data_IF_669452990691
#
_entry.id   IF_669452990691
#
_cell.length_a   1.000
_cell.length_b   1.000
_cell.length_c   1.000
_cell.angle_alpha   90.00
_cell.angle_beta   90.00
_cell.angle_gamma   90.00
#
_symmetry.space_group_name_H-M   'P 1'
#
loop_
_entity.id
_entity.type
_entity.pdbx_description
1 polymer ?
#
# COMPACT_ATOMS: atom_id res chain seq x y z
N UNK A 1 22.27 -4.82 20.64
CA UNK A 1 22.52 -4.72 19.10
C UNK A 1 22.09 -5.46 18.20
N UNK A 2 20.57 -4.96 17.64
CA UNK A 2 20.07 -5.54 16.49
C UNK A 2 21.05 -6.25 15.46
N UNK A 3 21.09 -7.26 15.00
CA UNK A 3 21.83 -7.97 13.94
C UNK A 3 21.19 -7.85 12.71
N UNK A 4 20.20 -7.26 13.04
CA UNK A 4 19.10 -6.32 11.62
C UNK A 4 20.05 -5.13 10.89
N UNK A 5 20.08 -5.12 9.79
CA UNK A 5 20.28 -3.93 9.42
C UNK A 5 19.41 -2.82 8.93
N UNK A 6 19.56 -1.59 8.97
CA UNK A 6 18.45 -0.53 8.20
C UNK A 6 17.26 -1.24 7.37
N UNK A 7 18.00 -1.27 6.22
CA UNK A 7 17.50 -1.75 5.16
C UNK A 7 17.02 -3.40 4.90
N UNK A 8 17.08 -4.51 6.46
CA UNK A 8 16.74 -5.48 6.11
C UNK A 8 15.44 -6.09 4.91
N UNK A 9 16.24 -7.28 4.28
CA UNK A 9 14.90 -7.86 2.96
C UNK A 9 14.25 -8.56 4.26
N UNK A 10 13.05 -9.05 3.82
CA UNK A 10 12.19 -9.99 3.97
C UNK A 10 12.09 -11.06 4.54
N UNK A 11 13.51 -11.48 3.98
CA UNK A 11 14.33 -13.00 4.14
C UNK A 11 15.19 -13.19 5.12
N UNK A 12 15.62 -11.44 5.25
CA UNK A 12 16.90 -11.53 6.54
C UNK A 12 15.85 -11.25 7.90
N UNK A 13 14.97 -10.55 7.75
CA UNK A 13 13.91 -10.55 9.19
C UNK A 13 13.69 -11.88 9.24
N UNK A 14 12.93 -12.59 8.25
CA UNK A 14 12.48 -14.26 8.48
C UNK A 14 13.09 -14.99 9.28
N UNK A 15 14.86 -15.02 8.84
CA UNK A 15 16.01 -15.44 9.48
C UNK A 15 16.19 -15.51 10.35
N UNK A 16 16.16 -13.63 10.85
CA UNK A 16 16.20 -13.26 12.21
C UNK A 16 15.30 -13.96 13.44
N UNK A 17 14.14 -13.57 12.80
CA UNK A 17 12.92 -14.18 14.15
C UNK A 17 13.15 -15.73 14.08
N UNK A 18 13.62 -16.51 13.50
CA UNK A 18 13.77 -18.14 13.66
C UNK A 18 14.98 -18.47 14.38
N UNK A 19 16.06 -17.09 13.95
CA UNK A 19 17.15 -17.56 15.18
C UNK A 19 16.62 -17.05 16.29
N UNK A 20 15.91 -16.21 16.67
CA UNK A 20 16.25 -15.67 18.36
C UNK A 20 15.30 -16.73 18.74
N UNK A 21 13.96 -17.13 18.10
CA UNK A 21 12.84 -18.47 18.77
C UNK A 21 13.34 -19.85 18.16
N UNK A 22 14.35 -19.91 18.24
CA UNK A 22 14.99 -21.04 18.09
C UNK A 22 14.11 -22.29 16.66
N UNK A 23 13.43 -21.54 15.75
CA UNK A 23 12.60 -21.99 14.98
C UNK A 23 11.23 -22.23 15.40
N UNK A 24 11.05 -22.42 16.38
CA UNK A 24 9.51 -21.94 16.59
C UNK A 24 9.33 -20.40 16.10
N UNK A 25 8.42 -20.28 15.32
CA UNK A 25 7.54 -18.71 14.75
C UNK A 25 5.68 -19.44 15.03
N UNK A 26 5.68 -18.13 15.60
CA UNK A 26 3.79 -17.71 16.12
C UNK A 26 3.19 -17.98 14.41
N UNK A 27 1.79 -18.54 14.60
CA UNK A 27 0.78 -18.15 13.61
C UNK A 27 0.55 -16.70 13.04
N UNK A 28 0.59 -15.52 13.88
CA UNK A 28 0.52 -14.44 13.91
C UNK A 28 1.60 -13.65 12.87
N UNK A 29 2.53 -14.43 13.52
CA UNK A 29 3.76 -13.67 12.82
C UNK A 29 3.90 -14.23 11.13
N UNK A 30 3.56 -15.64 10.99
CA UNK A 30 3.80 -16.31 9.77
C UNK A 30 2.46 -15.44 8.40
N UNK A 31 1.36 -15.50 9.32
CA UNK A 31 0.62 -15.13 8.25
C UNK A 31 0.87 -13.30 7.91
N UNK A 32 1.18 -12.39 8.84
CA UNK A 32 1.52 -11.53 8.33
C UNK A 32 2.80 -11.51 7.47
N UNK A 33 3.89 -11.94 8.22
CA UNK A 33 4.97 -12.50 6.99
C UNK A 33 4.70 -12.97 5.41
N UNK A 34 3.59 -13.60 5.72
CA UNK A 34 2.97 -14.09 4.06
C UNK A 34 2.51 -12.91 3.64
N UNK A 35 1.70 -12.08 3.69
CA UNK A 35 0.87 -11.33 3.57
C UNK A 35 2.09 -10.04 2.62
N UNK A 36 2.95 -9.88 3.15
CA UNK A 36 3.86 -9.22 3.01
C UNK A 36 4.94 -9.66 1.86
N UNK A 37 4.92 -11.01 1.69
CA UNK A 37 5.73 -11.59 0.61
C UNK A 37 4.87 -11.24 -0.63
N UNK A 38 3.90 -11.39 -0.09
CA UNK A 38 2.51 -10.83 -1.88
C UNK A 38 2.89 -9.65 -2.21
N UNK A 39 2.78 -8.43 -1.20
CA UNK A 39 2.92 -7.13 -1.31
C UNK A 39 4.44 -6.92 -1.69
N UNK A 40 5.83 -7.38 -1.24
CA UNK A 40 7.10 -7.26 -1.92
C UNK A 40 6.97 -7.95 -3.59
N UNK A 41 5.91 -8.75 -3.48
CA UNK A 41 5.76 -9.53 -5.39
C UNK A 41 5.09 -8.43 -6.01
N UNK A 42 4.44 -7.72 -5.58
CA UNK A 42 3.77 -6.69 -6.17
C UNK A 42 3.83 -6.21 -7.56
N UNK A 43 4.90 -6.22 -7.43
CA UNK A 43 5.88 -5.29 -8.67
C UNK A 43 6.51 -6.24 -9.55
N UNK A 44 7.28 -7.04 -8.99
CA UNK A 44 8.28 -8.40 -9.38
C UNK A 44 7.74 -9.56 -10.39
N UNK A 45 6.37 -9.90 -9.38
CA UNK A 45 5.98 -11.29 -10.10
C UNK A 45 4.66 -11.17 -10.89
N UNK A 46 4.35 -11.61 -11.85
CA UNK A 46 3.81 -11.36 -13.32
C UNK A 46 2.30 -11.46 -13.49
N UNK A 47 1.55 -11.73 -11.85
CA UNK A 47 0.41 -11.35 -11.55
C UNK A 47 -0.20 -10.32 -11.86
N UNK A 48 -1.36 -9.97 -12.41
CA UNK A 48 -2.06 -8.59 -12.64
C UNK A 48 -2.91 -8.08 -11.31
N UNK A 49 -2.48 -6.61 -10.82
CA UNK A 49 -3.17 -6.47 -9.51
C UNK A 49 -3.96 -5.28 -9.94
N UNK A 50 -4.56 -4.48 -9.28
CA UNK A 50 -5.34 -3.54 -9.32
C UNK A 50 -4.06 -2.25 -9.60
N UNK A 51 -3.38 -2.31 -8.53
CA UNK A 51 -2.06 -1.56 -7.97
C UNK A 51 -1.55 -1.56 -9.87
N UNK A 52 -0.65 -2.55 -10.42
CA UNK A 52 0.00 -2.83 -12.15
C UNK A 52 -1.38 -2.04 -13.05
N UNK A 53 -2.77 -2.12 -12.38
CA UNK A 53 -3.69 -1.81 -13.55
C UNK A 53 -3.72 -0.32 -13.74
N UNK A 54 -3.98 0.34 -12.62
CA UNK A 54 -3.66 1.80 -12.74
C UNK A 54 -2.73 2.51 -13.13
N UNK A 55 -1.68 1.94 -13.25
CA UNK A 55 -0.01 2.33 -13.73
C UNK A 55 0.12 1.93 -15.08
N UNK A 56 -0.68 0.89 -15.80
CA UNK A 56 -1.06 0.76 -17.32
C UNK A 56 -1.43 2.14 -18.37
N UNK A 57 -0.69 2.67 -19.11
CA UNK A 57 -0.72 3.74 -19.95
C UNK A 57 -1.89 3.18 -20.94
N UNK A 58 -2.21 1.98 -20.90
CA UNK A 58 -3.09 1.89 -21.72
C UNK A 58 -4.63 1.98 -21.39
N UNK A 59 -4.72 1.99 -19.93
CA UNK A 59 -5.84 2.09 -18.95
C UNK A 59 -6.46 3.88 -19.14
N UNK A 60 -5.52 4.82 -19.61
CA UNK A 60 -5.60 6.31 -18.61
C UNK A 60 -6.06 6.77 -20.23
N UNK A 61 -7.02 7.67 -19.87
CA UNK A 61 -7.25 8.68 -21.37
C UNK A 61 -6.53 9.87 -21.57
N UNK A 62 -5.79 9.49 -22.56
CA UNK A 62 -4.21 10.02 -22.93
C UNK A 62 -4.97 11.23 -23.89
N UNK A 63 -6.17 11.32 -24.56
CA UNK A 63 -6.27 12.24 -24.67
C UNK A 63 -6.48 13.36 -23.54
N UNK A 64 -7.17 13.29 -23.07
CA UNK A 64 -7.47 14.35 -21.61
C UNK A 64 -6.47 14.84 -21.08
N UNK A 65 -5.37 13.61 -20.98
CA UNK A 65 -3.98 13.96 -19.87
C UNK A 65 -3.20 14.53 -21.03
N UNK A 66 -3.28 14.82 -22.50
CA UNK A 66 -2.19 15.52 -23.32
C UNK A 66 -1.07 14.83 -23.86
N UNK A 67 -1.91 13.54 -24.09
CA UNK A 67 -0.01 12.69 -24.34
C UNK A 67 0.45 12.77 -25.63
N UNK A 68 2.05 12.86 -25.34
CA UNK A 68 2.24 13.34 -26.69
C UNK A 68 3.43 12.01 -26.70
N UNK A 69 4.45 11.67 -28.64
CA UNK A 69 5.77 10.71 -28.08
C UNK A 69 6.69 11.75 -28.10
N UNK A 70 7.23 11.51 -27.18
CA UNK A 70 8.89 12.33 -27.56
C UNK A 70 9.21 11.68 -28.34
N UNK A 71 10.53 12.51 -28.97
CA UNK A 71 11.60 11.88 -30.09
C UNK A 71 12.17 11.01 -29.75
N UNK A 72 12.53 10.02 -28.55
CA UNK A 72 12.87 9.34 -27.74
C UNK A 72 11.94 7.81 -28.28
N UNK A 73 10.77 8.35 -28.50
CA UNK A 73 9.26 6.89 -28.53
C UNK A 73 8.97 6.90 -27.05
N UNK A 74 9.29 7.50 -25.68
CA UNK A 74 8.64 7.69 -24.93
C UNK A 74 7.78 8.55 -25.51
N UNK A 75 6.46 7.87 -24.39
CA UNK A 75 4.98 8.47 -23.75
C UNK A 75 5.20 9.82 -23.07
N UNK A 76 4.85 10.90 -23.29
CA UNK A 76 4.94 12.09 -22.41
C UNK A 76 3.35 12.55 -21.93
N UNK A 77 2.93 12.40 -21.08
CA UNK A 77 1.72 13.23 -21.07
C UNK A 77 2.08 14.30 -19.89
N UNK A 78 1.01 15.34 -20.36
CA UNK A 78 1.32 17.19 -20.40
C UNK A 78 0.38 17.25 -19.09
N UNK A 79 -0.24 16.41 -18.84
CA UNK A 79 -1.09 16.78 -17.65
C UNK A 79 -1.21 15.01 -16.76
N UNK A 80 -0.55 14.93 -15.47
CA UNK A 80 -0.14 13.85 -14.68
C UNK A 80 -2.43 13.91 -13.87
N UNK A 81 -2.52 12.41 -14.14
CA UNK A 81 -3.68 12.21 -13.61
C UNK A 81 -3.79 12.49 -11.84
N UNK A 82 -4.68 13.43 -11.48
CA UNK A 82 -4.63 13.45 -10.21
C UNK A 82 -5.59 12.14 -10.05
N UNK A 83 -4.82 11.89 -8.45
CA UNK A 83 -5.67 11.25 -7.36
C UNK A 83 -5.29 11.42 -6.24
N UNK A 84 -6.46 10.76 -5.41
CA UNK A 84 -6.35 10.80 -4.13
C UNK A 84 -6.11 9.46 -3.27
N UNK A 85 -5.14 8.93 -2.55
CA UNK A 85 -4.72 7.86 -1.59
C UNK A 85 -5.54 7.85 0.18
N UNK A 86 -5.95 6.56 0.31
CA UNK A 86 -6.44 6.56 1.36
C UNK A 86 -6.05 4.96 2.09
N UNK A 87 -5.37 5.80 3.37
CA UNK A 87 -4.65 4.51 4.73
C UNK A 87 -6.70 3.65 4.84
N UNK A 88 -6.69 2.75 5.03
CA UNK A 88 -7.65 2.14 5.87
C UNK A 88 -7.68 0.58 6.51
N UNK A 89 -7.39 0.90 7.91
CA UNK A 89 -7.54 -0.45 8.41
C UNK A 89 -9.06 -0.74 8.71
N UNK A 90 -8.98 -2.30 8.60
CA UNK A 90 -10.24 -2.81 9.12
C UNK A 90 -9.84 -4.18 10.07
N UNK A 91 -10.88 -4.83 10.16
CA UNK A 91 -10.82 -6.41 10.92
C UNK A 91 -9.82 -7.07 9.80
N UNK A 92 -9.38 -7.48 9.00
CA UNK A 92 -9.17 -7.90 7.93
C UNK A 92 -7.60 -7.85 8.04
N UNK A 93 -7.03 -6.22 8.07
CA UNK A 93 -5.60 -5.58 8.23
C UNK A 93 -5.90 -4.13 8.16
N UNK A 94 -4.54 -4.00 7.12
CA UNK A 94 -4.54 -2.47 6.50
C UNK A 94 -4.76 -2.65 4.57
N UNK A 95 -5.57 -1.76 4.08
CA UNK A 95 -6.14 -1.81 2.73
C UNK A 95 -5.00 -0.19 1.93
N UNK A 96 -4.59 0.13 1.05
CA UNK A 96 -4.40 1.36 0.48
C UNK A 96 -5.06 1.56 -0.78
N UNK A 97 -6.27 2.55 -0.89
CA UNK A 97 -6.94 2.94 -1.58
C UNK A 97 -6.83 4.18 -2.12
N UNK A 98 -7.15 3.99 -3.47
CA UNK A 98 -7.21 4.69 -4.54
C UNK A 98 -8.23 5.48 -5.20
N UNK A 99 -8.51 6.41 -5.75
CA UNK A 99 -9.43 7.15 -6.00
C UNK A 99 -9.17 8.50 -7.08
N UNK A 100 -9.86 8.43 -8.46
CA UNK A 100 -9.18 9.27 -9.73
C UNK A 100 -10.23 10.80 -9.12
N UNK A 101 -9.39 11.65 -9.37
CA UNK A 101 -10.20 13.06 -8.56
C UNK A 101 -10.41 13.52 -10.13
N UNK A 102 -11.31 14.47 -10.22
CA UNK A 102 -12.03 14.47 -11.47
C UNK A 102 -12.95 16.29 -10.72
N UNK A 103 -12.49 17.34 -11.54
CA UNK A 103 -12.95 18.26 -10.98
C UNK A 103 -13.11 18.64 -8.80
N UNK A 104 -11.59 18.23 -8.98
CA UNK A 104 -11.10 18.16 -7.13
C UNK A 104 -11.94 17.45 -6.54
N UNK A 105 -13.02 16.50 -6.95
CA UNK A 105 -13.71 15.44 -6.21
C UNK A 105 -13.34 14.24 -6.66
N UNK A 106 -13.40 13.53 -5.18
CA UNK A 106 -13.06 11.71 -5.48
C UNK A 106 -14.04 11.10 -6.25
N UNK A 107 -13.90 10.43 -7.02
CA UNK A 107 -14.53 9.41 -7.88
C UNK A 107 -14.21 8.13 -7.01
N UNK A 108 -16.24 7.91 -6.55
CA UNK A 108 -16.05 6.54 -5.70
C UNK A 108 -17.28 5.95 -7.07
N UNK A 109 -17.67 6.23 -7.97
CA UNK A 109 -18.48 5.46 -8.85
C UNK A 109 -18.14 4.80 -10.04
N UNK A 110 -18.51 4.16 -10.54
CA UNK A 110 -18.17 3.41 -12.13
C UNK A 110 -17.79 4.68 -13.08
N UNK A 111 -16.72 4.72 -13.31
CA UNK A 111 -16.83 6.10 -14.87
C UNK A 111 -16.53 5.01 -16.06
N UNK A 112 -17.13 4.74 -17.15
CA UNK A 112 -16.63 4.22 -17.77
C UNK A 112 -17.04 5.13 -19.78
N UNK A 113 -16.22 5.11 -20.26
CA UNK A 113 -15.69 6.13 -21.22
C UNK A 113 -16.17 7.81 -20.95
N UNK A 114 -16.45 8.34 -19.88
CA UNK A 114 -16.72 9.72 -19.09
C UNK A 114 -15.06 10.37 -19.73
N UNK A 115 -15.74 11.75 -20.62
CA UNK A 115 -14.74 12.00 -20.94
C UNK A 115 -13.21 12.79 -20.27
N UNK A 116 -14.13 13.19 -18.86
CA UNK A 116 -13.40 13.62 -17.71
C UNK A 116 -12.58 13.05 -16.85
N UNK A 117 -12.68 11.38 -17.16
CA UNK A 117 -11.98 10.79 -16.16
C UNK A 117 -10.21 10.20 -17.27
N UNK A 118 -9.63 10.63 -15.90
CA UNK A 118 -8.32 10.26 -16.12
C UNK A 118 -8.20 8.94 -17.13
N UNK A 119 -8.89 7.95 -16.98
CA UNK A 119 -8.70 6.28 -16.97
C UNK A 119 -10.33 5.80 -17.95
N UNK A 120 -9.68 5.34 -19.12
CA UNK A 120 -11.05 5.08 -19.49
C UNK A 120 -12.28 4.70 -19.25
N UNK A 121 -11.80 3.32 -18.24
CA UNK A 121 -12.96 2.58 -17.15
C UNK A 121 -11.95 3.09 -15.99
N UNK A 122 -12.99 3.13 -15.02
CA UNK A 122 -13.02 3.12 -13.28
C UNK A 122 -13.97 2.00 -12.72
N UNK A 123 -13.69 0.65 -12.40
CA UNK A 123 -14.67 0.26 -11.61
C UNK A 123 -14.20 -0.01 -9.79
N UNK A 124 -14.60 0.73 -9.29
CA UNK A 124 -14.20 0.66 -8.15
C UNK A 124 -14.03 -0.61 -6.86
N UNK A 125 -14.62 -1.49 -7.74
CA UNK A 125 -15.12 -3.13 -7.45
C UNK A 125 -13.43 -3.76 -8.07
N UNK A 126 -12.89 -3.39 -8.27
CA UNK A 126 -11.55 -3.24 -9.53
C UNK A 126 -10.28 -3.10 -9.07
N UNK A 127 -10.84 -1.69 -9.04
CA UNK A 127 -9.12 -0.83 -9.28
C UNK A 127 -9.22 0.07 -8.33
N UNK A 128 -10.29 0.44 -7.01
CA UNK A 128 -10.32 1.50 -6.07
C UNK A 128 -9.26 0.65 -5.14
N UNK A 129 -9.30 -0.63 -4.79
CA UNK A 129 -7.98 -1.26 -3.65
C UNK A 129 -7.14 -1.83 -4.05
N UNK A 130 -6.13 -1.23 -4.10
CA UNK A 130 -4.76 -1.42 -4.81
C UNK A 130 -4.49 -2.51 -4.43
N UNK A 131 -4.13 -2.74 -3.05
CA UNK A 131 -3.38 -3.66 -1.99
C UNK A 131 -3.81 -4.25 -0.59
N UNK A 132 -4.04 -5.16 -0.29
CA UNK A 132 -3.85 -5.42 1.27
C UNK A 132 -2.93 -6.02 2.04
N UNK A 133 -2.66 -5.74 2.67
CA UNK A 133 -2.05 -6.59 4.16
C UNK A 133 -2.89 -7.02 4.89
N UNK A 134 -2.63 -8.58 4.94
CA UNK A 134 -3.25 -8.90 5.93
C UNK A 134 -2.89 -9.09 7.01
N UNK A 135 -3.83 -9.07 8.31
CA UNK A 135 -3.44 -9.06 9.81
C UNK A 135 -2.53 -8.41 10.31
N UNK A 136 -2.54 -6.90 9.79
CA UNK A 136 -1.52 -6.06 10.22
C UNK A 136 -2.00 -5.70 11.08
N UNK A 137 -3.54 -5.41 11.53
CA UNK A 137 -3.69 -4.39 12.96
C UNK A 137 -3.62 -5.49 14.04
N UNK A 138 -3.78 -6.48 14.11
CA UNK A 138 -3.88 -7.89 14.91
C UNK A 138 -2.28 -8.00 15.55
N UNK A 139 -1.63 -7.88 14.20
CA UNK A 139 0.05 -8.08 14.47
C UNK A 139 0.62 -6.46 15.06
N UNK A 140 0.33 -5.86 14.57
CA UNK A 140 0.76 -4.85 15.14
C UNK A 140 0.36 -3.94 16.64
N UNK A 141 -0.83 -4.74 17.40
CA UNK A 141 -1.24 -4.83 18.69
C UNK A 141 -0.41 -6.30 19.04
N UNK A 142 -0.22 -7.48 18.65
CA UNK A 142 0.74 -8.08 19.65
C UNK A 142 1.92 -7.38 19.24
N UNK A 143 2.59 -6.83 18.41
CA UNK A 143 4.25 -6.06 18.63
C UNK A 143 3.82 -5.66 19.83
N UNK A 144 3.18 -4.79 19.78
CA UNK A 144 2.94 -3.72 20.68
C UNK A 144 3.09 -4.05 22.27
N UNK A 145 2.88 -5.25 22.79
CA UNK A 145 1.85 -5.36 23.51
C UNK A 145 3.29 -6.85 23.95
N UNK A 146 3.80 -7.41 23.23
CA UNK A 146 5.02 -8.46 23.05
C UNK A 146 6.03 -8.96 22.37
N UNK A 147 5.88 -7.89 21.41
CA UNK A 147 6.57 -7.86 20.06
C UNK A 147 8.16 -8.23 20.64
N UNK A 148 8.87 -8.79 20.19
CA UNK A 148 10.53 -9.07 19.83
C UNK A 148 11.27 -7.97 18.84
N UNK A 149 12.55 -8.00 18.32
CA UNK A 149 12.83 -7.07 17.78
C UNK A 149 12.53 -7.14 15.73
N UNK A 150 12.52 -8.65 15.57
CA UNK A 150 12.01 -8.97 14.95
C UNK A 150 10.76 -8.63 14.17
N UNK A 151 9.75 -9.01 15.18
CA UNK A 151 8.04 -8.41 15.05
C UNK A 151 8.36 -6.76 14.28
N UNK A 152 9.15 -6.20 15.24
CA UNK A 152 9.25 -4.41 14.98
C UNK A 152 9.91 -4.17 13.74
N UNK A 153 11.06 -5.20 13.37
CA UNK A 153 11.17 -4.85 12.32
C UNK A 153 10.44 -5.82 10.89
N UNK A 154 9.59 -6.50 11.06
CA UNK A 154 9.02 -6.89 10.00
C UNK A 154 7.75 -5.66 9.60
N UNK A 155 6.97 -4.79 11.13
CA UNK A 155 6.27 -4.12 10.75
C UNK A 155 6.69 -2.38 10.55
N UNK A 156 8.17 -2.19 10.63
CA UNK A 156 8.92 -1.39 9.83
C UNK A 156 9.12 -1.74 8.46
N UNK A 157 9.12 -3.10 8.01
CA UNK A 157 9.52 -3.29 6.48
C UNK A 157 8.12 -3.10 5.73
N UNK A 158 7.14 -3.30 6.56
CA UNK A 158 5.84 -3.32 5.86
C UNK A 158 5.03 -1.81 5.94
N UNK A 159 5.53 -0.82 6.11
CA UNK A 159 5.75 0.63 6.43
C UNK A 159 5.95 1.21 4.67
N UNK A 160 7.44 0.95 4.98
CA UNK A 160 8.72 1.25 4.21
C UNK A 160 8.26 0.86 2.97
N UNK A 161 7.66 -0.81 2.48
CA UNK A 161 6.85 -1.19 1.19
C UNK A 161 5.89 -0.43 0.77
N UNK A 162 5.00 0.08 1.81
CA UNK A 162 4.00 0.80 1.78
C UNK A 162 4.03 2.28 0.90
N UNK A 163 5.44 2.98 2.08
CA UNK A 163 5.69 4.00 1.56
C UNK A 163 6.49 4.40 -0.16
N UNK A 164 6.92 2.97 -0.69
CA UNK A 164 7.88 2.68 -1.67
C UNK A 164 6.82 2.81 -2.42
N UNK A 165 5.63 2.29 -2.59
CA UNK A 165 4.63 1.77 -3.44
C UNK A 165 3.94 3.56 -3.74
N UNK A 166 3.08 4.04 -2.58
CA UNK A 166 3.29 5.64 -3.05
C UNK A 166 3.95 6.11 -3.53
N UNK A 167 5.09 6.22 -3.18
CA UNK A 167 6.62 6.78 -4.33
C UNK A 167 6.32 6.57 -5.60
N UNK A 168 6.19 5.48 -5.95
CA UNK A 168 5.78 5.13 -7.33
C UNK A 168 4.85 5.13 -8.35
N UNK A 169 3.94 5.26 -7.51
CA UNK A 169 2.29 5.98 -7.65
C UNK A 169 2.67 7.70 -8.35
N UNK A 170 3.36 8.34 -7.44
CA UNK A 170 3.68 9.89 -7.23
C UNK A 170 4.43 9.89 -8.77
N UNK A 171 5.51 9.05 -9.39
CA UNK A 171 6.19 9.27 -10.34
C UNK A 171 5.08 9.55 -11.81
N UNK A 172 4.22 8.48 -11.62
CA UNK A 172 2.97 8.66 -12.90
C UNK A 172 1.64 9.64 -12.51
N UNK A 173 1.49 9.84 -11.16
CA UNK A 173 0.37 10.45 -10.81
C UNK A 173 0.88 11.88 -9.92
N UNK A 174 -0.29 12.74 -10.03
CA UNK A 174 -0.26 14.08 -8.95
C UNK A 174 -1.14 13.30 -7.73
N UNK A 175 -0.66 12.98 -6.85
CA UNK A 175 -1.50 12.35 -5.83
C UNK A 175 -1.58 14.00 -4.96
N UNK A 176 -3.03 14.21 -4.91
CA UNK A 176 -3.60 15.41 -4.36
C UNK A 176 -3.63 15.56 -2.96
N UNK A 177 -3.80 14.32 -2.24
CA UNK A 177 -4.34 13.98 -0.44
C UNK A 177 -4.02 12.36 -0.56
N UNK A 178 -2.89 11.95 0.71
CA UNK A 178 -2.83 10.45 1.20
C UNK A 178 -3.68 11.41 2.82
N UNK A 179 -4.52 10.41 3.21
CA UNK A 179 -5.45 9.94 3.80
C UNK A 179 -5.59 9.24 4.96
N UNK A 180 -5.73 8.96 6.11
CA UNK A 180 -6.16 8.21 7.16
C UNK A 180 -4.61 8.24 7.88
N UNK A 181 -4.50 7.50 9.22
CA UNK A 181 -3.07 6.84 9.47
C UNK A 181 -1.96 6.32 8.53
N UNK A 182 -0.66 6.99 8.23
CA UNK A 182 -0.20 5.82 7.98
C UNK A 182 0.37 4.50 8.60
N UNK A 183 0.99 3.62 8.36
CA UNK A 183 1.51 2.26 9.21
C UNK A 183 2.20 2.78 10.76
N UNK A 184 2.95 3.79 10.69
CA UNK A 184 4.06 4.31 11.58
C UNK A 184 3.06 5.10 12.68
N UNK A 185 2.00 6.10 11.84
CA UNK A 185 1.23 6.84 12.93
C UNK A 185 -0.06 5.61 13.28
N UNK A 186 -0.57 4.95 12.67
CA UNK A 186 -1.30 3.78 13.38
C UNK A 186 -0.92 2.92 14.39
N UNK A 187 0.21 2.55 14.27
CA UNK A 187 0.87 2.06 15.47
C UNK A 187 1.87 2.92 16.65
N UNK A 188 1.84 4.61 16.20
CA UNK A 188 2.08 5.28 17.68
C UNK A 188 0.47 5.35 18.33
N UNK A 189 -0.74 5.39 17.59
CA UNK A 189 -1.92 5.51 17.71
C UNK A 189 -1.99 4.52 19.16
N UNK A 190 -1.38 2.88 19.01
CA UNK A 190 -1.67 1.77 19.51
C UNK A 190 -1.04 2.52 20.77
N UNK A 191 0.24 3.00 21.04
CA UNK A 191 0.73 3.13 22.06
C UNK A 191 0.22 3.89 22.76
N UNK A 192 -0.40 5.07 21.92
CA UNK A 192 -1.51 6.54 22.67
C UNK A 192 -2.70 5.72 23.64
N UNK A 193 -3.35 4.65 23.32
CA UNK A 193 -4.17 4.05 23.38
C UNK A 193 -4.20 2.93 24.26
N UNK A 194 -2.86 2.44 24.66
CA UNK A 194 -2.56 1.30 25.32
C UNK A 194 -3.22 0.08 24.95
N UNK A 195 -2.72 -0.04 23.52
CA UNK A 195 -3.41 -1.13 22.90
C UNK A 195 -5.13 -1.32 22.46
N UNK A 196 -5.44 -0.70 23.04
CA UNK A 196 -7.51 -0.53 22.91
C UNK A 196 -7.89 0.73 21.65
N UNK A 197 -7.19 0.24 20.74
CA UNK A 197 -7.65 0.85 19.09
C UNK A 197 -8.72 0.38 18.57
N UNK A 198 -9.64 -0.94 19.27
CA UNK A 198 -10.74 -1.22 18.31
C UNK A 198 -11.85 -0.68 19.48
N UNK A 199 -11.62 0.23 19.97
CA UNK A 199 -13.06 0.76 20.98
C UNK A 199 -12.89 1.91 20.27
N UNK A 200 -14.19 2.03 19.81
CA UNK A 200 -14.62 3.37 18.99
C UNK A 200 -14.67 3.65 17.66
N UNK A 201 -15.74 3.61 17.00
CA UNK A 201 -16.28 4.20 16.63
C UNK A 201 -17.75 3.60 15.89
N UNK A 202 -18.60 3.78 15.67
CA UNK A 202 -20.20 3.23 15.19
C UNK A 202 -20.46 4.47 14.93
#
# INVERSE_FOLDING_TARGET
MSSLGPEASLKEINAYKKQINWGDVSTIYHMFSSSLGDLDGILTHGFDSAYKEVLKPNTWNLALLGASKSLDGAMQVKNKAQISLRHEFNDMGYELHCYPVVDGENVTQNMINQGNCPFHTWLPEKTQMLFRINSLVAFAIYCFQSGDEADKALLKFAHDKVETLITTLSESFQIIAVKGYSIAEFYQEIANKNGNILSQES
#
